data_IF_406028055130
#
_entry.id   IF_406028055130
#
_cell.length_a   1.000
_cell.length_b   1.000
_cell.length_c   1.000
_cell.angle_alpha   90.00
_cell.angle_beta   90.00
_cell.angle_gamma   90.00
#
_symmetry.space_group_name_H-M   'P 1'
#
loop_
_entity.id
_entity.type
_entity.pdbx_description
1 polymer ?
#
# COMPACT_ATOMS: atom_id res chain seq x y z
N UNK A 1 -9.60 13.68 3.11
CA UNK A 1 -9.31 12.06 3.46
C UNK A 1 -10.10 11.01 2.85
N UNK A 2 -11.05 10.92 2.00
CA UNK A 2 -11.52 10.16 1.21
C UNK A 2 -10.53 9.66 -0.28
N UNK A 3 -10.06 10.80 -0.69
CA UNK A 3 -8.89 10.72 -1.52
C UNK A 3 -7.42 10.20 -0.85
N UNK A 4 -7.33 10.57 0.65
CA UNK A 4 -5.93 9.67 0.62
C UNK A 4 -5.68 8.29 1.35
N UNK A 5 -7.41 8.12 1.77
CA UNK A 5 -7.60 6.56 2.05
C UNK A 5 -7.75 5.81 0.31
N UNK A 6 -8.59 6.48 -0.52
CA UNK A 6 -8.08 5.91 -2.03
C UNK A 6 -6.82 5.33 -2.40
N UNK A 7 -5.88 6.57 -2.38
CA UNK A 7 -4.62 6.40 -2.63
C UNK A 7 -3.87 5.36 -2.31
N UNK A 8 -4.15 5.17 -0.40
CA UNK A 8 -3.27 4.48 0.01
C UNK A 8 -4.05 2.42 -0.14
N UNK A 9 -4.92 2.52 -0.72
CA UNK A 9 -5.49 1.45 -1.19
C UNK A 9 -5.35 0.79 -2.56
N UNK A 10 -5.00 2.08 -3.52
CA UNK A 10 -4.38 1.73 -4.41
C UNK A 10 -2.66 1.30 -4.81
N UNK A 11 -2.03 1.89 -3.78
CA UNK A 11 -0.50 1.44 -4.25
C UNK A 11 -0.26 0.26 -3.98
N UNK A 12 -0.59 -0.38 -3.06
CA UNK A 12 -0.10 -1.88 -3.20
C UNK A 12 -0.96 -2.62 -4.34
N UNK A 13 -1.62 -2.28 -4.62
CA UNK A 13 -2.62 -3.11 -5.70
C UNK A 13 -2.30 -2.50 -7.22
N UNK A 14 -1.68 -1.36 -7.18
CA UNK A 14 -0.56 -1.21 -8.65
C UNK A 14 0.78 -1.59 -8.59
N UNK A 15 1.13 -1.75 -7.41
CA UNK A 15 2.97 -3.10 -7.04
C UNK A 15 2.45 -3.93 -7.78
N UNK A 16 1.34 -4.93 -7.20
CA UNK A 16 0.96 -6.05 -7.45
C UNK A 16 0.64 -6.07 -8.97
N UNK A 17 -0.48 -5.35 -9.60
CA UNK A 17 -0.07 -5.63 -10.51
C UNK A 17 0.68 -5.11 -11.83
N UNK A 18 1.74 -4.74 -11.50
CA UNK A 18 2.79 -4.44 -12.35
C UNK A 18 3.84 -5.48 -11.93
N UNK A 19 3.99 -6.17 -10.90
CA UNK A 19 4.99 -7.67 -10.76
C UNK A 19 4.03 -8.74 -11.89
N UNK A 20 2.76 -8.95 -11.59
CA UNK A 20 1.89 -9.69 -12.15
C UNK A 20 1.87 -9.28 -14.05
N UNK A 21 1.94 -7.80 -14.11
CA UNK A 21 2.18 -7.67 -15.58
C UNK A 21 3.42 -7.67 -15.92
N UNK A 22 4.21 -7.24 -15.41
CA UNK A 22 5.93 -7.79 -15.76
C UNK A 22 6.42 -9.06 -15.62
N UNK A 23 6.00 -10.27 -14.72
CA UNK A 23 5.93 -11.46 -15.03
C UNK A 23 5.18 -12.04 -16.32
N UNK A 24 4.08 -11.77 -17.21
CA UNK A 24 3.85 -12.30 -17.90
C UNK A 24 3.93 -11.77 -19.25
N UNK A 25 4.98 -10.78 -19.36
CA UNK A 25 5.22 -9.84 -20.61
C UNK A 25 4.19 -9.05 -20.88
N UNK A 26 3.21 -8.79 -20.23
CA UNK A 26 2.57 -8.07 -20.78
C UNK A 26 2.21 -6.45 -21.02
N UNK A 27 4.02 -6.00 -20.15
CA UNK A 27 4.23 -4.60 -20.23
C UNK A 27 4.90 -4.09 -21.55
N UNK A 28 5.06 -4.97 -22.78
CA UNK A 28 5.28 -4.81 -23.69
C UNK A 28 7.15 -4.14 -23.87
N UNK A 29 7.50 -4.92 -22.80
CA UNK A 29 9.68 -4.71 -22.63
C UNK A 29 9.02 -3.49 -22.03
N UNK A 30 8.83 -2.81 -21.93
CA UNK A 30 8.74 -2.11 -20.25
C UNK A 30 9.34 -2.21 -19.02
N UNK A 31 9.29 -3.39 -18.65
CA UNK A 31 10.07 -4.10 -17.25
C UNK A 31 11.15 -4.24 -17.54
N UNK A 32 11.96 -4.03 -18.62
CA UNK A 32 13.48 -4.40 -19.11
C UNK A 32 13.75 -2.59 -18.74
N UNK A 33 13.33 -1.69 -18.79
CA UNK A 33 14.16 -0.27 -18.91
C UNK A 33 13.93 0.23 -17.66
N UNK A 34 15.16 1.21 -16.84
CA UNK A 34 15.38 1.57 -16.05
C UNK A 34 14.08 2.33 -15.55
N UNK A 35 13.55 3.35 -16.21
CA UNK A 35 11.94 3.49 -15.32
C UNK A 35 11.24 2.56 -15.17
N UNK A 36 11.34 1.29 -15.30
CA UNK A 36 10.28 0.53 -14.47
C UNK A 36 10.56 -0.40 -13.23
N UNK A 37 11.80 -0.27 -13.15
CA UNK A 37 12.51 -0.80 -11.81
C UNK A 37 12.29 0.71 -10.91
N UNK A 38 12.68 2.12 -11.55
CA UNK A 38 12.53 3.00 -10.53
C UNK A 38 10.91 3.17 -10.08
N UNK A 39 9.84 2.80 -10.94
CA UNK A 39 8.89 2.94 -10.40
C UNK A 39 8.39 1.74 -9.50
N UNK A 40 8.60 1.01 -9.65
CA UNK A 40 8.74 -0.32 -8.94
C UNK A 40 9.12 0.28 -7.29
N UNK A 41 10.24 0.65 -7.51
CA UNK A 41 11.26 0.71 -6.11
C UNK A 41 10.38 1.92 -5.27
N UNK A 42 9.81 3.11 -6.05
CA UNK A 42 9.10 4.09 -5.85
C UNK A 42 7.65 3.30 -4.64
N UNK A 43 7.02 2.62 -5.97
CA UNK A 43 5.76 1.76 -5.05
C UNK A 43 6.28 1.14 -4.12
N UNK A 44 6.87 0.51 -4.06
CA UNK A 44 7.71 -0.41 -2.58
C UNK A 44 7.81 0.29 -1.17
N UNK A 45 8.66 1.51 -1.82
CA UNK A 45 8.54 2.33 -0.66
C UNK A 45 7.99 3.06 -0.04
N UNK A 46 6.98 3.70 -0.78
CA UNK A 46 5.48 5.06 -1.11
C UNK A 46 4.71 3.81 -0.51
N UNK A 47 4.13 3.00 -0.85
CA UNK A 47 2.66 1.85 -0.26
C UNK A 47 2.93 1.39 1.27
N UNK A 48 4.19 1.14 1.93
CA UNK A 48 4.08 0.96 3.31
C UNK A 48 3.96 1.85 4.03
N UNK A 49 4.41 2.96 3.67
CA UNK A 49 4.53 4.72 4.21
C UNK A 49 3.05 5.35 4.00
N UNK A 50 2.45 5.37 2.86
CA UNK A 50 1.53 6.00 2.86
C UNK A 50 0.10 5.16 3.62
N UNK A 51 0.24 3.71 3.85
CA UNK A 51 -0.62 3.09 4.50
C UNK A 51 -0.53 3.17 5.82
N UNK A 52 0.98 3.31 6.55
CA UNK A 52 1.31 3.58 7.92
C UNK A 52 1.10 4.99 8.17
N UNK A 53 0.82 6.16 7.44
CA UNK A 53 0.49 7.15 6.98
C UNK A 53 -0.85 7.80 7.83
N UNK A 54 -1.54 6.35 6.59
CA UNK A 54 -2.83 7.00 7.17
C UNK A 54 -3.52 5.70 8.63
N UNK A 55 -2.93 4.79 9.35
CA UNK A 55 -3.34 4.21 10.04
C UNK A 55 -2.86 5.00 11.68
N UNK A 56 -1.94 5.93 11.72
CA UNK A 56 -1.69 6.99 12.25
C UNK A 56 -2.69 8.00 12.09
N UNK A 57 -3.06 8.36 11.18
CA UNK A 57 -4.33 9.45 11.16
C UNK A 57 -5.92 8.89 11.28
N UNK A 58 -5.84 7.31 11.64
CA UNK A 58 -6.94 7.04 11.64
C UNK A 58 -6.85 7.03 13.30
N UNK A 59 -5.31 5.98 13.44
CA UNK A 59 -5.38 6.21 15.00
C UNK A 59 -5.97 7.71 15.88
N UNK A 60 -4.80 8.34 15.54
CA UNK A 60 -5.06 9.84 16.17
C UNK A 60 -6.63 10.70 16.03
N UNK A 61 -7.39 10.14 15.10
CA UNK A 61 -8.59 10.72 15.00
C UNK A 61 -9.13 9.66 16.25
N UNK A 62 -8.97 8.98 16.10
CA UNK A 62 -9.84 8.03 17.08
C UNK A 62 -9.81 7.80 18.91
N UNK A 63 -8.83 8.58 18.90
CA UNK A 63 -8.07 9.22 20.30
C UNK A 63 -9.55 10.28 20.68
N UNK A 64 -8.99 11.11 19.62
CA UNK A 64 -9.50 12.74 19.79
C UNK A 64 -10.96 12.22 19.43
N UNK A 65 -11.52 11.56 19.34
CA UNK A 65 -12.83 10.71 19.27
C UNK A 65 -13.76 11.11 20.19
N UNK A 66 -15.31 11.70 20.59
CA UNK A 66 -15.90 11.69 21.46
C UNK A 66 -16.84 9.70 21.69
N UNK A 67 -16.88 9.83 23.29
CA UNK A 67 -17.36 8.66 23.70
C UNK A 67 -18.48 7.57 23.01
N UNK A 68 -19.13 8.17 22.21
CA UNK A 68 -19.95 7.91 20.92
C UNK A 68 -19.62 7.69 19.33
N UNK A 69 -18.47 8.45 19.07
CA UNK A 69 -17.70 8.25 17.83
C UNK A 69 -16.82 7.82 17.33
N UNK A 70 -16.53 6.90 18.90
CA UNK A 70 -14.97 5.75 18.59
C UNK A 70 -15.56 4.16 18.06
N UNK A 71 -16.44 4.19 17.92
CA UNK A 71 -17.31 2.67 17.88
C UNK A 71 -17.45 3.46 15.91
N UNK A 72 -17.95 3.92 15.80
CA UNK A 72 -18.11 4.54 13.78
C UNK A 72 -16.38 4.71 13.26
N UNK A 73 -15.40 4.66 14.68
CA UNK A 73 -13.53 4.81 14.11
C UNK A 73 -13.20 3.76 13.58
N UNK A 74 -13.68 2.40 14.52
CA UNK A 74 -13.35 1.44 14.30
C UNK A 74 -12.82 0.86 13.25
N UNK A 75 -13.91 0.53 12.53
CA UNK A 75 -13.39 -0.33 11.27
C UNK A 75 -12.62 0.64 10.25
N UNK A 76 -12.23 2.38 10.17
CA UNK A 76 -11.36 2.96 9.41
C UNK A 76 -9.93 2.35 10.10
N UNK A 77 -10.01 2.46 11.42
CA UNK A 77 -8.66 1.37 12.01
C UNK A 77 -8.67 0.14 11.42
N UNK A 78 -9.47 -0.15 11.34
CA UNK A 78 -8.90 -1.74 11.12
C UNK A 78 -8.78 -1.73 9.30
N UNK A 79 -9.57 -1.31 8.88
CA UNK A 79 -9.11 -1.56 7.48
C UNK A 79 -7.67 -0.25 7.17
N UNK A 80 -7.45 0.42 7.56
CA UNK A 80 -5.88 1.22 7.76
C UNK A 80 -4.64 -0.18 7.88
N UNK A 81 -5.36 -0.71 8.97
CA UNK A 81 -4.23 -1.58 9.82
C UNK A 81 -4.23 -2.77 8.72
N UNK A 82 -5.01 -3.45 7.89
CA UNK A 82 -5.39 -4.44 6.86
C UNK A 82 -4.31 -3.81 5.73
N UNK A 83 -4.61 -3.00 5.22
CA UNK A 83 -3.79 -1.95 3.77
C UNK A 83 -2.32 -2.22 4.75
N UNK A 84 -2.07 -1.70 5.28
CA UNK A 84 -0.40 -1.95 5.94
C UNK A 84 -0.10 -3.02 6.20
N UNK A 85 -0.83 -3.98 6.18
CA UNK A 85 0.17 -5.23 6.72
C UNK A 85 0.04 -5.82 5.52
N UNK A 86 -1.15 -5.33 4.28
CA UNK A 86 -0.64 -5.94 3.03
C UNK A 86 0.39 -5.43 2.12
N UNK A 87 0.47 -4.22 2.46
CA UNK A 87 1.97 -3.47 2.38
C UNK A 87 2.78 -4.40 2.40
N UNK A 88 3.11 -4.20 3.64
CA UNK A 88 4.04 -4.96 3.93
C UNK A 88 4.39 -6.93 3.51
N UNK A 89 3.08 -7.39 3.74
CA UNK A 89 3.04 -9.19 2.92
C UNK A 89 3.80 -8.51 1.38
N UNK A 90 3.14 -8.00 0.76
CA UNK A 90 3.74 -7.41 -1.19
C UNK A 90 4.93 -7.43 -1.08
N UNK A 91 5.72 -6.51 0.10
CA UNK A 91 7.10 -6.33 0.12
C UNK A 91 7.90 -7.30 0.10
N UNK A 92 7.97 -8.06 1.54
CA UNK A 92 8.30 -9.00 1.56
C UNK A 92 8.72 -10.13 0.80
N UNK A 93 7.24 -10.58 0.07
CA UNK A 93 7.30 -11.28 -1.69
C UNK A 93 8.14 -10.56 -2.12
N UNK A 94 7.93 -9.31 -2.29
CA UNK A 94 9.05 -9.08 -3.53
C UNK A 94 10.70 -9.17 -3.32
N UNK A 95 11.10 -9.22 -2.19
CA UNK A 95 12.25 -9.19 -1.26
C UNK A 95 12.57 -10.73 -1.64
N UNK A 96 11.74 -11.59 -1.41
CA UNK A 96 11.84 -12.96 -1.52
C UNK A 96 12.23 -13.56 -3.04
N UNK A 97 11.61 -12.72 -4.11
CA UNK A 97 11.43 -12.42 -5.19
C UNK A 97 13.00 -12.42 -5.68
N UNK A 98 13.30 -10.99 -5.33
CA UNK A 98 15.03 -10.44 -5.61
C UNK A 98 16.05 -11.39 -5.64
N UNK A 99 15.70 -12.45 -4.28
CA UNK A 99 16.98 -13.10 -3.82
C UNK A 99 17.11 -14.55 -4.74
N UNK A 100 16.20 -14.95 -5.77
CA UNK A 100 16.45 -15.97 -7.02
C UNK A 100 17.01 -15.50 -8.17
#
# INVERSE_FOLDING_TARGET
MPFFRVTAMILPQALILLLVAGSNDMLGGWNQTDDAMLTVLYLFLLSPLVALALLITEIVRGYKARKGERARLLPFIGLALIIFAESLVIDFYFLTQLRM
#
